data_IF_097036020097
#
_entry.id   IF_097036020097
#
_cell.length_a   1.000
_cell.length_b   1.000
_cell.length_c   1.000
_cell.angle_alpha   90.00
_cell.angle_beta   90.00
_cell.angle_gamma   90.00
#
_symmetry.space_group_name_H-M   'P 1'
#
loop_
_entity.id
_entity.type
_entity.pdbx_description
1 polymer ?
#
# COMPACT_ATOMS: atom_id res chain seq x y z
N UNK A 1 -12.72 23.76 12.99
CA UNK A 1 -13.01 22.71 12.47
C UNK A 1 -13.23 21.70 13.96
N UNK A 2 -12.11 21.10 14.14
CA UNK A 2 -11.89 20.40 15.37
C UNK A 2 -11.09 21.07 16.57
N UNK A 3 -10.86 22.35 16.54
CA UNK A 3 -10.18 22.89 17.78
C UNK A 3 -11.25 24.20 18.12
N UNK A 4 -12.43 24.30 17.23
CA UNK A 4 -13.54 24.85 17.24
C UNK A 4 -14.70 24.01 18.44
N UNK A 5 -14.00 22.60 18.24
CA UNK A 5 -15.63 22.07 19.15
C UNK A 5 -14.45 20.94 20.05
N UNK A 6 -13.56 20.86 19.78
CA UNK A 6 -12.87 20.21 21.01
C UNK A 6 -11.81 20.92 21.70
N UNK A 7 -11.29 22.06 21.22
CA UNK A 7 -10.19 22.87 22.07
C UNK A 7 -8.92 22.44 21.49
N UNK A 8 -8.54 23.58 21.94
CA UNK A 8 -6.99 23.45 21.43
C UNK A 8 -6.14 22.03 21.78
N UNK A 9 -5.31 21.40 20.44
CA UNK A 9 -4.88 20.48 20.98
C UNK A 9 -3.17 20.73 21.55
N UNK A 10 -2.73 19.58 22.25
CA UNK A 10 -1.41 19.86 22.68
C UNK A 10 -0.11 20.01 21.19
N UNK A 11 1.14 20.48 21.54
CA UNK A 11 2.19 20.76 20.57
C UNK A 11 2.40 19.37 20.88
N UNK A 12 2.36 17.55 21.12
CA UNK A 12 3.06 16.79 20.47
C UNK A 12 1.99 16.15 19.66
N UNK A 13 0.71 16.91 19.70
CA UNK A 13 -0.35 16.04 19.16
C UNK A 13 -0.94 16.53 17.83
N UNK A 14 -0.88 15.29 16.73
CA UNK A 14 -1.73 16.33 15.01
C UNK A 14 -2.94 15.77 14.97
N UNK A 15 -3.58 16.62 14.50
CA UNK A 15 -5.25 16.23 13.60
C UNK A 15 -5.43 14.88 12.77
N UNK A 16 -5.12 13.92 13.02
CA UNK A 16 -5.80 13.24 12.36
C UNK A 16 -7.36 12.27 12.24
N UNK A 17 -7.28 11.78 11.25
CA UNK A 17 -8.68 11.43 10.21
C UNK A 17 -8.74 10.08 10.64
N UNK A 18 -9.83 9.64 11.14
CA UNK A 18 -10.70 8.60 11.10
C UNK A 18 -11.45 8.10 9.85
N UNK A 19 -11.59 8.92 8.96
CA UNK A 19 -11.95 8.69 7.08
C UNK A 19 -11.31 8.38 6.57
N UNK A 20 -9.70 8.68 6.43
CA UNK A 20 -8.65 8.29 5.49
C UNK A 20 -8.97 9.28 4.29
N UNK A 21 -10.57 10.91 4.27
CA UNK A 21 -10.44 11.42 3.13
C UNK A 21 -9.52 12.80 3.72
N UNK A 22 -8.67 13.01 3.18
CA UNK A 22 -8.12 14.50 3.64
C UNK A 22 -8.68 15.74 3.32
N UNK A 23 -9.81 15.84 2.45
CA UNK A 23 -10.60 16.98 2.13
C UNK A 23 -11.67 17.23 3.74
N UNK A 24 -12.28 16.21 4.20
CA UNK A 24 -12.92 16.38 5.48
C UNK A 24 -12.44 17.13 6.25
N UNK A 25 -13.61 17.60 6.52
CA UNK A 25 -13.41 18.79 7.69
C UNK A 25 -14.53 18.35 8.99
N UNK A 26 -15.08 17.76 8.68
CA UNK A 26 -16.03 17.30 10.17
C UNK A 26 -15.18 16.82 11.22
N UNK A 27 -16.00 17.52 12.53
CA UNK A 27 -14.94 16.88 13.38
C UNK A 27 -15.07 15.83 13.80
N UNK A 28 -16.26 15.34 14.06
CA UNK A 28 -16.54 13.58 14.27
C UNK A 28 -15.73 12.35 13.73
N UNK A 29 -15.31 13.15 12.48
CA UNK A 29 -13.67 12.47 11.45
C UNK A 29 -13.00 12.64 11.78
N UNK A 30 -12.61 13.65 12.80
CA UNK A 30 -10.93 14.22 13.44
C UNK A 30 -11.04 13.87 14.71
N UNK A 31 -9.23 13.36 15.03
CA UNK A 31 -9.15 13.13 16.37
C UNK A 31 -7.45 14.15 16.87
N UNK A 32 -7.17 13.90 17.90
CA UNK A 32 -6.04 14.40 18.20
C UNK A 32 -4.78 13.06 18.17
N UNK A 33 -4.20 12.78 17.90
CA UNK A 33 -3.22 11.35 18.13
C UNK A 33 -1.84 12.19 18.16
N UNK A 34 -0.99 10.83 18.26
CA UNK A 34 1.06 11.46 17.73
C UNK A 34 0.54 10.64 16.67
N UNK A 35 2.02 11.14 16.13
CA UNK A 35 2.88 10.33 14.84
C UNK A 35 2.36 8.90 15.03
N UNK A 36 2.72 8.29 16.25
CA UNK A 36 2.60 6.65 16.58
C UNK A 36 1.25 6.18 16.45
N UNK A 37 -0.06 6.90 16.94
CA UNK A 37 -1.37 6.54 16.54
C UNK A 37 -1.24 6.76 15.34
N UNK A 38 -1.14 7.57 14.36
CA UNK A 38 -1.37 7.76 12.73
C UNK A 38 -0.78 6.19 12.54
N UNK A 39 0.30 6.07 12.37
CA UNK A 39 1.42 4.97 11.86
C UNK A 39 0.46 3.80 12.07
N UNK A 40 0.25 3.51 13.54
CA UNK A 40 -0.65 2.20 14.25
C UNK A 40 -1.99 2.68 13.23
N UNK A 41 -2.79 3.51 12.66
CA UNK A 41 -3.75 3.51 12.40
C UNK A 41 -3.80 3.05 10.36
N UNK A 42 -2.26 3.31 10.15
CA UNK A 42 -2.02 3.23 8.70
C UNK A 42 -2.09 2.00 8.71
N UNK A 43 -0.73 1.20 9.73
CA UNK A 43 -0.76 -0.45 9.64
C UNK A 43 -1.98 -1.15 10.07
N UNK A 44 -3.07 -0.81 10.66
CA UNK A 44 -4.70 -1.62 10.88
C UNK A 44 -5.57 -1.26 10.04
N UNK A 45 -5.06 -0.41 9.33
CA UNK A 45 -6.20 -0.09 7.46
C UNK A 45 -5.45 -0.73 6.37
N UNK A 46 -3.48 -1.60 6.84
CA UNK A 46 -3.57 -2.21 5.78
C UNK A 46 -2.92 -1.15 4.73
N UNK A 47 -2.42 0.24 4.94
CA UNK A 47 -1.94 1.76 3.49
C UNK A 47 -0.53 1.73 3.95
N UNK A 48 0.34 0.34 4.53
CA UNK A 48 1.06 0.52 4.17
C UNK A 48 2.40 -0.44 3.33
N UNK A 49 1.59 -1.72 3.06
CA UNK A 49 1.94 -2.50 2.07
C UNK A 49 1.27 -2.37 0.67
N UNK A 50 1.98 -3.14 -0.75
CA UNK A 50 1.76 -2.82 -1.70
C UNK A 50 1.77 -1.92 -2.55
N UNK A 51 0.83 -1.20 -2.88
CA UNK A 51 1.01 -0.08 -3.41
C UNK A 51 1.02 1.20 -2.44
N UNK A 52 0.46 0.55 -1.58
CA UNK A 52 0.47 2.21 -0.48
C UNK A 52 2.03 2.83 0.09
N UNK A 53 2.64 1.78 -0.34
CA UNK A 53 3.98 1.51 -0.02
C UNK A 53 5.01 2.88 -0.70
N UNK A 54 5.45 4.06 -0.19
CA UNK A 54 5.68 5.00 -1.22
C UNK A 54 7.01 5.06 -1.74
N UNK A 55 7.21 3.60 -1.51
CA UNK A 55 8.92 3.02 -2.16
C UNK A 55 8.33 1.85 -3.66
N UNK A 56 6.92 1.92 -3.63
CA UNK A 56 6.49 0.66 -4.58
C UNK A 56 6.76 1.15 -5.92
N UNK A 57 7.19 0.25 -6.60
CA UNK A 57 7.22 0.80 -8.17
C UNK A 57 6.05 -0.03 -9.06
N UNK A 58 5.26 -0.96 -8.36
CA UNK A 58 4.32 -1.45 -8.96
C UNK A 58 3.28 -1.20 -8.28
N UNK A 59 2.18 -1.53 -8.86
CA UNK A 59 0.79 -1.43 -8.20
C UNK A 59 0.05 -2.69 -8.33
N UNK A 60 -1.16 -2.83 -7.24
CA UNK A 60 -1.66 -3.88 -7.35
C UNK A 60 -2.80 -5.01 -8.89
N UNK A 61 -2.61 -4.50 -9.57
CA UNK A 61 -2.98 -4.53 -11.21
C UNK A 61 -2.02 -4.71 -11.93
N UNK A 62 -0.58 -4.23 -11.52
CA UNK A 62 0.56 -4.26 -12.40
C UNK A 62 0.98 -5.77 -12.12
N UNK A 63 1.22 -6.24 -10.52
CA UNK A 63 1.41 -7.45 -9.90
C UNK A 63 0.22 -8.93 -10.66
N UNK A 64 -0.53 -8.56 -10.69
CA UNK A 64 -2.10 -9.79 -11.39
C UNK A 64 -1.52 -9.65 -12.79
N UNK A 65 -1.23 -8.64 -13.67
CA UNK A 65 -1.00 -8.66 -14.94
C UNK A 65 0.68 -9.26 -15.28
N UNK A 66 1.77 -8.90 -14.07
CA UNK A 66 2.95 -9.97 -14.54
C UNK A 66 2.45 -11.44 -14.29
N UNK A 67 1.47 -11.88 -13.48
CA UNK A 67 1.45 -13.34 -13.18
C UNK A 67 1.05 -13.64 -14.04
N UNK A 68 -0.16 -13.38 -14.69
CA UNK A 68 -0.73 -13.31 -15.68
C UNK A 68 0.15 -13.57 -17.26
N UNK A 69 1.03 -12.16 -17.51
CA UNK A 69 2.15 -12.60 -18.63
C UNK A 69 2.82 -13.71 -18.77
N UNK A 70 3.25 -13.86 -17.52
CA UNK A 70 4.42 -15.10 -17.07
C UNK A 70 3.63 -16.33 -16.99
N UNK A 71 2.27 -16.78 -16.86
CA UNK A 71 1.49 -17.66 -16.77
C UNK A 71 1.47 -18.05 -18.57
N UNK A 72 1.20 -16.92 -19.13
CA UNK A 72 1.51 -17.17 -20.51
C UNK A 72 2.25 -17.20 -21.71
N UNK A 73 3.27 -17.32 -20.76
CA UNK A 73 4.76 -18.20 -21.42
C UNK A 73 5.97 -16.99 -21.60
N UNK A 74 5.87 -15.37 -21.12
CA UNK A 74 6.59 -14.53 -21.24
C UNK A 74 7.45 -14.46 -20.17
N UNK A 75 8.66 -14.08 -20.65
CA UNK A 75 10.06 -14.53 -19.94
C UNK A 75 10.17 -13.42 -19.10
N UNK A 76 10.86 -13.68 -17.71
CA UNK A 76 10.84 -12.54 -16.13
C UNK A 76 11.57 -11.32 -16.85
N UNK A 77 12.60 -11.53 -17.62
CA UNK A 77 13.51 -10.45 -17.88
C UNK A 77 12.82 -9.68 -18.75
N UNK A 78 11.83 -9.72 -19.84
CA UNK A 78 11.36 -9.43 -20.61
C UNK A 78 10.02 -8.22 -19.79
N UNK A 79 9.45 -8.99 -18.74
CA UNK A 79 8.36 -8.03 -18.07
C UNK A 79 9.56 -7.51 -16.84
N UNK A 80 10.29 -7.31 -16.33
CA UNK A 80 11.50 -6.55 -15.79
C UNK A 80 11.82 -5.70 -15.94
N UNK A 81 11.98 -5.52 -17.30
CA UNK A 81 12.17 -4.44 -18.28
C UNK A 81 11.18 -3.72 -18.86
N UNK A 82 10.14 -4.23 -19.22
CA UNK A 82 8.91 -3.83 -19.41
C UNK A 82 8.16 -2.72 -18.02
N UNK A 83 8.48 -3.25 -16.78
CA UNK A 83 7.98 -2.47 -15.75
C UNK A 83 9.10 -1.73 -14.74
N UNK A 84 10.37 -1.84 -15.01
CA UNK A 84 11.37 -1.01 -14.73
C UNK A 84 11.97 -1.57 -13.30
N UNK A 85 11.54 -3.14 -12.58
CA UNK A 85 12.27 -3.53 -11.62
C UNK A 85 13.31 -4.65 -11.95
N UNK A 86 13.89 -5.31 -11.19
CA UNK A 86 14.67 -5.90 -11.74
C UNK A 86 14.12 -7.75 -11.61
N UNK A 87 14.66 -8.47 -12.50
CA UNK A 87 14.11 -9.84 -12.95
C UNK A 87 14.09 -10.57 -11.23
N UNK A 88 14.79 -10.28 -10.25
CA UNK A 88 14.41 -11.21 -9.03
C UNK A 88 13.12 -10.75 -8.52
N UNK A 89 12.73 -9.54 -8.49
CA UNK A 89 11.34 -9.01 -8.56
C UNK A 89 10.47 -9.58 -8.93
N UNK A 90 10.39 -9.89 -10.29
CA UNK A 90 9.51 -10.37 -10.87
C UNK A 90 9.07 -12.10 -10.49
N UNK A 91 10.31 -12.61 -10.37
CA UNK A 91 10.42 -13.72 -9.79
C UNK A 91 10.25 -13.92 -8.28
N UNK A 92 10.03 -13.22 -7.43
CA UNK A 92 9.48 -13.56 -5.92
C UNK A 92 8.17 -13.19 -6.29
N UNK A 93 7.91 -11.81 -7.45
CA UNK A 93 5.50 -11.92 -7.39
C UNK A 93 5.54 -12.96 -8.35
N UNK A 94 6.05 -13.75 -9.23
CA UNK A 94 5.67 -14.61 -10.07
C UNK A 94 5.10 -16.06 -9.12
N UNK A 95 6.15 -16.17 -8.45
CA UNK A 95 6.49 -17.14 -6.92
C UNK A 95 5.28 -16.79 -5.45
N UNK A 96 4.66 -15.71 -5.69
CA UNK A 96 4.36 -15.50 -4.32
C UNK A 96 4.44 -15.16 -3.22
N UNK A 97 5.68 -15.07 -3.57
CA UNK A 97 6.73 -14.72 -2.03
C UNK A 97 6.53 -12.80 -1.73
N UNK A 98 6.69 -11.99 -2.74
CA UNK A 98 6.03 -10.80 -2.56
C UNK A 98 4.58 -10.56 -3.07
N UNK A 99 4.02 -9.53 -2.06
CA UNK A 99 2.42 -9.64 -2.87
C UNK A 99 1.73 -10.64 -2.67
N UNK A 100 1.47 -11.31 -1.49
CA UNK A 100 1.58 -12.03 -1.27
C UNK A 100 -0.41 -12.22 -1.13
N UNK A 101 -0.89 -10.61 -0.44
CA UNK A 101 -2.18 -10.31 -0.69
C UNK A 101 -2.94 -10.45 -2.17
N UNK A 102 -1.84 -9.96 -3.07
CA UNK A 102 -2.44 -9.79 -4.40
C UNK A 102 -2.94 -10.75 -4.98
N UNK A 103 -4.00 -11.42 -5.77
CA UNK A 103 -4.57 -12.22 -6.26
C UNK A 103 -3.89 -12.71 -7.19
N UNK A 104 -4.03 -14.01 -8.90
CA UNK A 104 -3.74 -14.22 -10.12
C UNK A 104 -2.71 -15.13 -9.63
N UNK A 105 -2.35 -16.26 -11.21
CA UNK A 105 -1.61 -16.78 -10.91
C UNK A 105 -0.15 -17.25 -10.45
N UNK A 106 -0.03 -18.07 -9.77
CA UNK A 106 1.25 -18.21 -9.07
C UNK A 106 2.09 -19.78 -9.35
N UNK A 107 3.72 -19.66 -9.71
CA UNK A 107 4.01 -20.63 -10.09
C UNK A 107 4.05 -21.26 -8.71
N UNK A 108 3.46 -22.89 -8.63
CA UNK A 108 3.88 -23.45 -7.49
C UNK A 108 5.25 -24.14 -7.83
N UNK A 109 6.14 -23.71 -6.44
CA UNK A 109 7.71 -24.19 -6.39
C UNK A 109 7.07 -26.28 -6.76
N UNK A 110 6.98 -27.01 -7.15
CA UNK A 110 7.31 -28.14 -7.30
C UNK A 110 8.96 -28.48 -6.43
#
# INVERSE_FOLDING_TARGET
>A
MYVQTHGPVSDDLYICHKCDNRLCVNPDHLYAGTVRDNADDAIARDRIKGEFNGRAKLTNEQVIEIRERYANGEYQEKLAAAYGVGQTTISEIVLGKKWVHVGGPRKVSR
#
